data_IF_773883121660
#
_entry.id   IF_773883121660
#
_cell.length_a   1.000
_cell.length_b   1.000
_cell.length_c   1.000
_cell.angle_alpha   90.00
_cell.angle_beta   90.00
_cell.angle_gamma   90.00
#
_symmetry.space_group_name_H-M   'P 1'
#
loop_
_entity.id
_entity.type
_entity.pdbx_description
1 polymer ?
#
# COMPACT_ATOMS: atom_id res chain seq x y z
N UNK A 1 20.29 21.36 -17.15
CA UNK A 1 20.08 20.82 -15.72
C UNK A 1 19.70 19.56 -15.99
N UNK A 2 20.72 18.37 -15.14
CA UNK A 2 20.30 17.32 -15.60
C UNK A 2 19.04 16.45 -14.34
N UNK A 3 18.13 16.71 -15.01
CA UNK A 3 17.06 15.91 -14.35
C UNK A 3 17.25 14.51 -14.26
N UNK A 4 17.64 13.48 -13.10
CA UNK A 4 17.93 12.37 -12.91
C UNK A 4 16.35 12.34 -12.37
N UNK A 5 15.73 11.43 -13.08
CA UNK A 5 14.44 10.49 -12.51
C UNK A 5 14.91 9.37 -12.05
N UNK A 6 15.10 9.74 -10.51
CA UNK A 6 15.44 8.20 -9.66
C UNK A 6 14.51 7.32 -9.91
N UNK A 7 14.91 6.45 -10.47
CA UNK A 7 13.91 5.21 -10.71
C UNK A 7 14.13 4.05 -9.74
N UNK A 8 13.64 3.61 -8.68
CA UNK A 8 14.23 2.33 -8.16
C UNK A 8 13.86 0.87 -8.68
N UNK A 9 14.67 -0.36 -8.40
CA UNK A 9 14.95 -1.54 -8.85
C UNK A 9 13.36 -2.29 -7.89
N UNK A 10 13.21 -1.66 -6.58
CA UNK A 10 12.82 -1.95 -5.81
C UNK A 10 12.35 -1.27 -4.73
N UNK A 11 10.73 -1.09 -4.59
CA UNK A 11 10.31 0.14 -4.04
C UNK A 11 8.72 -1.31 -2.70
N UNK A 12 9.14 -0.75 -1.98
CA UNK A 12 8.13 -0.94 -0.96
C UNK A 12 7.26 -0.46 0.03
N UNK A 13 5.92 -0.89 0.78
CA UNK A 13 4.99 -0.38 1.21
C UNK A 13 4.74 -1.37 2.19
N UNK A 14 4.56 -1.35 3.39
CA UNK A 14 4.37 -2.21 4.47
C UNK A 14 3.61 -1.52 5.46
N UNK A 15 2.13 -1.95 5.65
CA UNK A 15 1.22 -1.36 6.38
C UNK A 15 0.86 0.40 6.19
N UNK A 16 1.18 0.49 4.93
CA UNK A 16 0.60 1.94 4.80
C UNK A 16 -0.33 2.45 3.27
N UNK A 17 -0.76 1.60 2.73
CA UNK A 17 -1.58 1.46 1.33
C UNK A 17 -2.97 2.42 1.98
N UNK A 18 -3.37 1.47 3.60
CA UNK A 18 -4.33 1.73 4.20
C UNK A 18 -4.50 3.38 4.47
N UNK A 19 -3.27 3.74 4.55
CA UNK A 19 -3.12 5.27 5.36
C UNK A 19 -3.95 5.86 4.65
N UNK A 20 -3.48 6.06 3.41
CA UNK A 20 -3.35 7.04 2.00
C UNK A 20 -5.01 7.17 1.67
N UNK A 21 -5.17 8.38 1.43
CA UNK A 21 -6.45 9.09 1.15
C UNK A 21 -7.10 8.23 -0.35
N UNK A 22 -6.33 7.92 -1.28
CA UNK A 22 -6.41 7.98 -2.90
C UNK A 22 -5.28 6.52 -2.89
N UNK A 23 -5.39 5.29 -2.48
CA UNK A 23 -4.34 4.12 -2.84
C UNK A 23 -3.73 3.80 -4.35
N UNK A 24 -4.92 4.03 -5.24
CA UNK A 24 -4.82 4.37 -6.80
C UNK A 24 -3.80 5.12 -7.09
N UNK A 25 -3.98 5.85 -6.54
CA UNK A 25 -2.84 7.24 -6.83
C UNK A 25 -1.22 7.01 -6.13
N UNK A 26 -1.30 6.40 -4.97
CA UNK A 26 -0.07 5.99 -4.70
C UNK A 26 0.41 4.57 -5.54
N UNK A 27 -0.32 3.61 -5.27
CA UNK A 27 0.56 2.36 -6.37
C UNK A 27 0.81 3.15 -7.94
N UNK A 28 0.26 4.09 -8.40
CA UNK A 28 0.76 5.54 -9.50
C UNK A 28 2.16 5.19 -9.49
N UNK A 29 1.69 6.53 -8.56
CA UNK A 29 3.12 7.04 -8.06
C UNK A 29 4.15 6.09 -7.81
N UNK A 30 4.39 4.88 -7.36
CA UNK A 30 5.29 3.51 -6.94
C UNK A 30 5.59 3.36 -8.44
N UNK A 31 4.77 3.29 -9.07
CA UNK A 31 4.79 2.28 -10.76
C UNK A 31 5.64 3.58 -11.44
N UNK A 32 5.36 5.13 -11.76
CA UNK A 32 6.64 5.60 -12.63
C UNK A 32 7.81 5.84 -11.75
N UNK A 33 8.03 5.35 -10.38
CA UNK A 33 9.17 5.70 -9.62
C UNK A 33 9.79 4.07 -9.97
N UNK A 34 9.45 3.08 -10.27
CA UNK A 34 10.04 2.09 -10.08
C UNK A 34 10.38 1.78 -11.66
N UNK A 35 11.75 1.22 -11.91
CA UNK A 35 12.38 0.73 -13.59
C UNK A 35 11.33 -0.09 -14.16
N UNK A 36 11.76 -0.21 -15.54
CA UNK A 36 11.43 -1.25 -15.97
C UNK A 36 12.03 -2.71 -15.57
N UNK A 37 10.81 -4.24 -15.44
CA UNK A 37 11.27 -4.98 -14.89
C UNK A 37 11.79 -4.56 -13.29
N UNK A 38 11.39 -3.54 -12.19
CA UNK A 38 11.35 -3.47 -11.34
C UNK A 38 10.29 -4.19 -10.80
N UNK A 39 10.26 -4.21 -8.98
CA UNK A 39 9.34 -4.95 -8.23
C UNK A 39 8.85 -3.77 -7.78
N UNK A 40 7.63 -3.85 -7.19
CA UNK A 40 6.41 -3.18 -6.04
C UNK A 40 6.20 -4.39 -5.54
N UNK A 41 6.50 -3.90 -4.12
CA UNK A 41 6.01 -5.14 -2.50
C UNK A 41 4.98 -4.29 -1.54
N UNK A 42 3.70 -4.49 -1.42
CA UNK A 42 2.88 -3.98 -0.77
C UNK A 42 2.38 -5.08 -0.05
N UNK A 43 2.88 -4.76 1.11
CA UNK A 43 1.95 -5.38 2.40
C UNK A 43 0.66 -4.94 3.21
N UNK A 44 -0.09 -5.38 3.11
CA UNK A 44 -1.47 -4.88 3.61
C UNK A 44 -2.34 -5.72 4.35
N UNK A 45 -3.38 -5.94 4.75
CA UNK A 45 -4.38 -6.07 5.67
C UNK A 45 -5.06 -7.55 4.94
N UNK A 46 -5.48 -8.34 5.48
CA UNK A 46 -6.18 -9.94 4.96
C UNK A 46 -7.34 -9.64 5.70
N UNK A 47 -8.34 -9.51 4.75
CA UNK A 47 -9.77 -9.50 5.16
C UNK A 47 -10.31 -10.97 4.81
N UNK A 48 -9.35 -11.93 4.36
CA UNK A 48 -10.05 -13.24 4.30
C UNK A 48 -8.97 -13.86 5.59
N UNK A 49 -8.46 -13.44 6.48
CA UNK A 49 -7.62 -14.44 7.55
C UNK A 49 -9.17 -14.66 8.42
N UNK A 50 -8.68 -15.30 8.91
CA UNK A 50 -9.82 -16.01 10.49
C UNK A 50 -10.08 -14.73 11.58
N UNK A 51 -8.86 -14.19 12.15
CA UNK A 51 -9.25 -12.98 13.00
C UNK A 51 -10.37 -11.92 12.45
N UNK A 52 -10.19 -11.80 10.90
CA UNK A 52 -10.52 -10.46 10.18
C UNK A 52 -12.40 -11.01 9.95
N UNK A 53 -12.49 -12.07 9.45
CA UNK A 53 -13.93 -13.02 9.14
C UNK A 53 -15.00 -13.23 10.65
N UNK A 54 -14.00 -13.27 11.69
CA UNK A 54 -14.68 -13.55 12.71
C UNK A 54 -15.34 -12.04 13.43
N UNK A 55 -14.30 -11.07 13.32
CA UNK A 55 -14.39 -9.42 13.86
C UNK A 55 -15.26 -8.66 12.92
N UNK A 56 -14.96 -9.11 11.51
CA UNK A 56 -15.55 -8.52 10.83
C UNK A 56 -15.10 -6.64 11.04
N UNK A 57 -16.03 -5.69 10.61
CA UNK A 57 -16.15 -4.67 11.00
C UNK A 57 -15.90 -4.06 12.42
N UNK A 58 -15.12 -5.25 13.02
CA UNK A 58 -14.65 -5.19 14.41
C UNK A 58 -13.22 -4.97 14.41
N UNK A 59 -12.56 -5.75 13.71
CA UNK A 59 -11.10 -6.32 13.26
C UNK A 59 -10.41 -4.76 13.72
N UNK A 60 -9.54 -4.48 14.63
CA UNK A 60 -8.86 -3.43 15.16
C UNK A 60 -8.25 -2.88 13.92
N UNK A 61 -7.85 -3.92 12.59
CA UNK A 61 -7.01 -3.39 11.31
C UNK A 61 -8.04 -2.43 10.52
N UNK A 62 -9.46 -2.58 10.64
CA UNK A 62 -10.40 -1.42 10.13
C UNK A 62 -11.36 -0.79 10.79
N UNK A 63 -10.85 -0.94 12.39
CA UNK A 63 -11.53 0.23 13.37
C UNK A 63 -10.51 1.20 13.72
N UNK A 64 -9.16 1.00 13.32
CA UNK A 64 -8.16 2.24 13.34
C UNK A 64 -8.61 3.15 12.71
N UNK A 65 -8.53 4.68 13.08
CA UNK A 65 -8.76 6.27 12.42
C UNK A 65 -7.52 6.10 11.50
N UNK A 66 -6.37 5.69 12.02
CA UNK A 66 -4.93 5.84 10.90
C UNK A 66 -5.54 4.72 9.85
N UNK A 67 -6.26 3.88 9.53
CA UNK A 67 -6.13 2.86 8.52
C UNK A 67 -7.77 3.69 8.13
N UNK A 68 -7.77 4.38 6.36
CA UNK A 68 -8.73 5.35 5.99
C UNK A 68 -9.72 4.58 4.81
N UNK A 69 -8.60 3.86 4.09
CA UNK A 69 -9.12 3.36 3.18
C UNK A 69 -8.74 1.51 2.95
N UNK A 70 -9.13 0.70 2.33
CA UNK A 70 -9.32 -0.75 1.64
C UNK A 70 -9.68 -1.20 0.74
#
# INVERSE_FOLDING_TARGET
MASFSLKFDVLSAFDFIEHVEHPFDFITAMAQLTKNNGYIIISSGNTESLPWKISRSRNLYCANFEHISF
#
